data_IF_602219207387
#
_entry.id   IF_602219207387
#
_cell.length_a   1.000
_cell.length_b   1.000
_cell.length_c   1.000
_cell.angle_alpha   90.00
_cell.angle_beta   90.00
_cell.angle_gamma   90.00
#
_symmetry.space_group_name_H-M   'P 1'
#
loop_
_entity.id
_entity.type
_entity.pdbx_description
1 polymer ?
#
# COMPACT_ATOMS: atom_id res chain seq x y z
N UNK A 1 15.30 2.79 22.40
CA UNK A 1 13.80 3.33 21.84
C UNK A 1 13.52 2.18 20.45
N UNK A 2 14.20 0.88 20.67
CA UNK A 2 14.21 0.16 19.37
C UNK A 2 12.42 -0.54 19.01
N UNK A 3 12.21 -0.94 20.56
CA UNK A 3 10.67 -1.85 20.59
C UNK A 3 10.04 -0.99 19.53
N UNK A 4 9.49 0.54 20.25
CA UNK A 4 8.22 1.18 19.89
C UNK A 4 8.70 1.44 18.21
N UNK A 5 9.30 1.48 17.84
CA UNK A 5 9.71 1.63 16.40
C UNK A 5 9.08 0.23 15.45
N UNK A 6 9.27 -1.07 15.80
CA UNK A 6 9.17 -2.10 15.18
C UNK A 6 7.51 -2.33 15.62
N UNK A 7 7.23 -2.17 16.56
CA UNK A 7 5.42 -2.06 17.22
C UNK A 7 4.93 -1.20 15.99
N UNK A 8 4.90 0.18 15.66
CA UNK A 8 5.11 0.96 15.08
C UNK A 8 4.76 0.12 12.93
N UNK A 9 5.98 -0.13 13.02
CA UNK A 9 6.14 -0.58 11.32
C UNK A 9 5.30 -1.53 11.56
N UNK A 10 5.07 -2.55 12.19
CA UNK A 10 4.18 -3.66 12.32
C UNK A 10 3.06 -3.16 12.52
N UNK A 11 1.96 -2.63 13.11
CA UNK A 11 0.72 -1.84 13.15
C UNK A 11 0.15 -1.00 11.69
N UNK A 12 1.59 -0.85 11.62
CA UNK A 12 1.08 0.36 10.07
C UNK A 12 1.24 -0.66 8.50
N UNK A 13 2.19 -2.03 8.67
CA UNK A 13 1.78 -3.05 7.81
C UNK A 13 0.40 -3.80 8.03
N UNK A 14 0.24 -4.29 9.00
CA UNK A 14 -0.59 -5.22 9.24
C UNK A 14 -2.19 -3.84 8.70
N UNK A 15 -2.27 -3.15 8.91
CA UNK A 15 -3.42 -1.94 8.68
C UNK A 15 -3.33 -1.88 7.51
N UNK A 16 -2.32 -1.70 6.33
CA UNK A 16 -2.06 -1.58 5.00
C UNK A 16 -2.95 -3.20 4.26
N UNK A 17 -2.28 -4.21 4.97
CA UNK A 17 -2.49 -5.46 4.74
C UNK A 17 -4.39 -5.35 4.46
N UNK A 18 -4.62 -5.08 6.25
CA UNK A 18 -6.53 -5.05 5.74
C UNK A 18 -6.85 -3.94 4.67
N UNK A 19 -6.22 -3.07 4.28
CA UNK A 19 -6.71 -1.53 3.44
C UNK A 19 -6.58 -2.23 1.85
N UNK A 20 -5.43 -3.12 1.89
CA UNK A 20 -5.20 -4.17 0.36
C UNK A 20 -6.48 -3.94 -0.45
N UNK A 21 -7.50 -4.43 -0.39
CA UNK A 21 -8.80 -5.00 -0.88
C UNK A 21 -9.15 -3.64 -1.83
N UNK A 22 -9.13 -2.46 -0.80
CA UNK A 22 -10.07 -1.31 -0.62
C UNK A 22 -9.15 -0.14 -2.02
N UNK A 23 -7.88 -0.20 -1.65
CA UNK A 23 -6.93 0.64 -2.62
C UNK A 23 -7.29 -0.17 -3.82
N UNK A 24 -6.91 -1.74 -4.16
CA UNK A 24 -6.71 -2.66 -5.36
C UNK A 24 -8.50 -2.03 -5.94
N UNK A 25 -9.49 -1.84 -5.14
CA UNK A 25 -10.93 -1.21 -5.93
C UNK A 25 -10.70 0.01 -6.43
N UNK A 26 -10.04 1.13 -5.70
CA UNK A 26 -10.17 2.44 -6.04
C UNK A 26 -9.25 2.77 -7.35
N UNK A 27 -8.22 1.97 -7.07
CA UNK A 27 -7.41 2.05 -8.30
C UNK A 27 -8.09 1.39 -9.52
N UNK A 28 -9.07 -0.16 -9.73
CA UNK A 28 -9.48 -0.47 -10.41
C UNK A 28 -10.89 0.41 -11.11
N UNK A 29 -11.73 1.31 -10.23
CA UNK A 29 -12.72 2.03 -10.12
C UNK A 29 -12.36 3.01 -10.93
N UNK A 30 -11.29 3.62 -10.65
CA UNK A 30 -10.31 4.95 -11.25
C UNK A 30 -10.31 4.69 -12.56
N UNK A 31 -9.61 3.17 -12.87
CA UNK A 31 -9.34 3.48 -14.59
C UNK A 31 -10.42 2.98 -15.07
N UNK A 32 -11.99 2.80 -14.45
CA UNK A 32 -13.23 2.73 -15.60
C UNK A 32 -13.54 4.08 -15.86
N UNK A 33 -12.96 5.33 -15.56
CA UNK A 33 -13.73 6.57 -15.30
C UNK A 33 -12.79 7.14 -16.81
N UNK A 34 -13.81 7.90 -17.70
CA UNK A 34 -12.94 8.45 -18.99
C UNK A 34 -12.14 9.75 -18.21
N UNK A 35 -11.86 10.08 -17.10
CA UNK A 35 -10.70 10.82 -16.82
C UNK A 35 -10.28 10.35 -15.09
N UNK A 36 -8.82 10.12 -15.09
CA UNK A 36 -8.70 9.85 -13.81
C UNK A 36 -8.90 11.18 -12.79
N UNK A 37 -9.07 10.55 -11.64
CA UNK A 37 -9.22 10.98 -10.40
C UNK A 37 -8.31 10.72 -9.59
N UNK A 38 -7.79 9.61 -9.48
CA UNK A 38 -5.73 9.57 -8.56
C UNK A 38 -4.80 10.35 -9.39
N UNK A 39 -5.05 10.37 -10.88
CA UNK A 39 -3.72 10.93 -11.31
C UNK A 39 -4.11 12.49 -11.76
N UNK A 40 -4.18 13.10 -10.75
CA UNK A 40 -4.69 14.96 -11.45
C UNK A 40 -3.12 15.94 -10.15
N UNK A 41 -3.32 17.12 -11.15
CA UNK A 41 -2.52 18.07 -10.28
C UNK A 41 -1.33 17.89 -11.20
N UNK A 42 -0.18 18.51 -10.89
CA UNK A 42 1.43 19.19 -11.57
C UNK A 42 1.99 17.83 -11.63
N UNK A 43 2.75 17.66 -12.48
CA UNK A 43 3.69 16.80 -12.89
C UNK A 43 4.21 15.51 -11.55
N UNK A 44 5.07 16.34 -10.62
CA UNK A 44 5.43 15.87 -9.61
C UNK A 44 4.45 14.71 -8.81
N UNK A 45 3.01 15.36 -8.66
CA UNK A 45 1.71 14.51 -8.29
C UNK A 45 1.21 13.75 -9.01
N UNK A 46 1.66 13.95 -9.99
CA UNK A 46 1.02 12.72 -11.24
C UNK A 46 1.99 11.73 -11.06
N UNK A 47 3.36 11.95 -11.34
CA UNK A 47 4.38 11.12 -11.10
C UNK A 47 3.99 9.95 -9.87
N UNK A 48 4.00 10.94 -8.80
CA UNK A 48 3.88 10.07 -7.09
C UNK A 48 2.60 9.38 -7.20
N UNK A 49 1.50 9.66 -7.68
CA UNK A 49 0.65 9.05 -8.17
C UNK A 49 0.64 7.92 -8.66
N UNK A 50 1.49 7.88 -9.92
CA UNK A 50 2.01 6.51 -10.74
C UNK A 50 2.50 5.67 -9.75
N UNK A 51 3.44 6.62 -8.74
CA UNK A 51 4.45 5.27 -8.18
C UNK A 51 3.74 4.60 -7.14
N UNK A 52 2.58 5.24 -6.94
CA UNK A 52 1.59 4.64 -5.37
C UNK A 52 0.90 3.40 -6.15
N UNK A 53 0.05 3.56 -7.15
CA UNK A 53 -1.00 2.98 -8.03
C UNK A 53 0.23 1.27 -8.48
N UNK A 54 1.57 2.07 -9.19
CA UNK A 54 2.51 0.71 -9.05
C UNK A 54 3.13 -0.37 -7.84
N UNK A 55 3.29 0.19 -6.86
CA UNK A 55 3.18 -0.08 -5.72
C UNK A 55 1.99 -1.61 -5.03
N UNK A 56 0.39 -0.95 -5.44
CA UNK A 56 -0.75 -0.92 -5.17
C UNK A 56 -0.76 -2.46 -6.15
N UNK A 57 -0.20 -2.37 -7.03
CA UNK A 57 -0.27 -3.38 -8.08
C UNK A 57 0.74 -4.76 -8.20
N UNK A 58 1.41 -4.43 -7.08
CA UNK A 58 2.31 -5.20 -7.49
C UNK A 58 2.54 -5.89 -6.69
N UNK A 59 2.18 -7.40 -6.56
CA UNK A 59 2.16 -8.81 -6.21
C UNK A 59 2.88 -8.90 -5.05
N UNK A 60 4.24 -8.90 -5.40
CA UNK A 60 5.90 -9.08 -4.27
C UNK A 60 5.67 -8.40 -3.76
N UNK A 61 5.45 -7.23 -3.77
CA UNK A 61 5.20 -5.89 -2.80
C UNK A 61 4.16 -6.41 -1.75
N UNK A 62 2.77 -7.26 -1.72
CA UNK A 62 2.01 -7.20 -1.02
C UNK A 62 2.27 -8.75 -0.08
N UNK A 63 3.63 -9.77 -1.17
CA UNK A 63 3.37 -11.01 -0.61
C UNK A 63 4.34 -10.98 0.73
N UNK A 64 5.45 -9.77 0.35
CA UNK A 64 6.69 -9.39 1.10
C UNK A 64 6.60 -9.04 2.34
N UNK A 65 4.92 -8.12 2.28
CA UNK A 65 4.64 -7.67 3.61
C UNK A 65 3.88 -8.73 4.61
N UNK A 66 2.74 -9.28 3.69
CA UNK A 66 2.53 -10.48 4.53
C UNK A 66 3.64 -11.29 5.60
N UNK A 67 4.79 -11.59 4.92
CA UNK A 67 5.78 -12.72 5.15
C UNK A 67 6.59 -11.84 6.52
N UNK A 68 6.20 -10.43 6.21
CA UNK A 68 6.92 -9.76 7.29
C UNK A 68 6.17 -9.62 8.57
N UNK A 69 4.68 -9.60 8.23
CA UNK A 69 3.60 -9.06 9.22
C UNK A 69 3.63 -10.56 10.36
N UNK A 70 3.27 -11.81 9.21
CA UNK A 70 3.58 -13.27 10.07
C UNK A 70 5.05 -13.63 10.58
N UNK A 71 5.88 -13.01 10.29
CA UNK A 71 7.27 -13.51 10.60
C UNK A 71 7.05 -12.75 12.13
N UNK A 72 6.78 -11.59 12.57
CA UNK A 72 6.31 -10.77 13.81
C UNK A 72 5.90 -11.85 14.88
N UNK A 73 4.80 -11.92 14.14
CA UNK A 73 3.22 -12.59 15.24
C UNK A 73 3.71 -13.89 15.61
N UNK A 74 4.46 -14.48 14.76
CA UNK A 74 5.00 -16.15 15.49
C UNK A 74 6.62 -15.73 16.44
N UNK A 75 6.67 -14.75 16.42
CA UNK A 75 7.97 -14.63 17.30
C UNK A 75 7.79 -14.16 18.86
N UNK A 76 6.51 -14.23 18.94
CA UNK A 76 5.79 -13.46 20.06
C UNK A 76 4.66 -14.25 20.75
#
# INVERSE_FOLDING_TARGET
AVLTRWTSHYLAFRRLLEMRAILEFIVTKDRMQPESQLVTGDKKSKEKAQAMIKVIENHDFWLALVRYVYFIEDTW
#
